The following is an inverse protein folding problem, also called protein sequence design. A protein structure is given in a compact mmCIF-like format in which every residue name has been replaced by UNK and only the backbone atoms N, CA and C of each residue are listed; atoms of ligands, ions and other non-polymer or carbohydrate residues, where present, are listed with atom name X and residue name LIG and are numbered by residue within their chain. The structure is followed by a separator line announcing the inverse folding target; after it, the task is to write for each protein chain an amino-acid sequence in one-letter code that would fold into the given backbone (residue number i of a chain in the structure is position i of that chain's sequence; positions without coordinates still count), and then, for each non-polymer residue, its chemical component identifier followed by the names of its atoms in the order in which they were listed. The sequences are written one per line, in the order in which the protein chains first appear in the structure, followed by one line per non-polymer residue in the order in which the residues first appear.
data_IF_073925526465
#
_entry.id   IF_073925526465
#
_cell.length_a   1.000
_cell.length_b   1.000
_cell.length_c   1.000
_cell.angle_alpha   90.00
_cell.angle_beta   90.00
_cell.angle_gamma   90.00
#
_symmetry.space_group_name_H-M   'P 1'
#
loop_
_entity.id
_entity.type
_entity.pdbx_description
1 polymer ?
#
# COMPACT_ATOMS: atom_id res chain seq x y z
N UNK A 1 -0.34 20.34 -3.22
CA UNK A 1 1.12 19.53 -4.20
C UNK A 1 1.90 19.17 -2.93
N UNK A 2 2.42 19.59 -1.67
CA UNK A 2 3.04 19.53 -0.29
C UNK A 2 2.89 17.75 -0.01
N UNK A 3 1.92 17.35 -0.13
CA UNK A 3 1.21 16.13 0.32
C UNK A 3 2.09 15.07 -0.69
N UNK A 4 1.84 14.87 -2.19
CA UNK A 4 2.05 14.02 -3.33
C UNK A 4 3.45 13.98 -3.26
N UNK A 5 4.22 15.20 -3.39
CA UNK A 5 6.33 15.35 -3.56
C UNK A 5 6.50 14.16 -2.22
N UNK A 6 6.01 14.40 -0.86
CA UNK A 6 6.16 13.78 -0.45
C UNK A 6 5.75 12.14 0.30
N UNK A 7 4.60 11.87 -0.59
CA UNK A 7 4.05 10.40 -0.69
C UNK A 7 5.13 9.83 -2.01
N UNK A 8 5.35 10.56 -3.34
CA UNK A 8 6.55 9.66 -4.09
C UNK A 8 7.94 9.46 -3.24
N UNK A 9 7.87 10.72 -2.69
CA UNK A 9 9.82 10.54 -1.72
C UNK A 9 9.08 9.52 -0.56
N UNK A 10 8.60 9.17 -0.24
CA UNK A 10 8.06 7.75 0.96
C UNK A 10 8.13 6.48 0.17
N UNK A 11 7.08 6.46 -0.70
CA UNK A 11 7.67 5.22 -1.71
C UNK A 11 8.63 4.69 -2.49
N UNK A 12 9.31 5.76 -2.89
CA UNK A 12 10.50 5.87 -3.19
C UNK A 12 12.09 5.23 -2.91
N UNK A 13 11.36 5.32 -1.48
CA UNK A 13 12.42 4.85 -0.42
C UNK A 13 11.92 2.74 0.59
N UNK A 14 10.93 2.72 -0.32
CA UNK A 14 9.76 1.63 0.31
C UNK A 14 9.81 0.46 -0.74
N UNK A 15 11.04 -0.51 -0.36
CA UNK A 15 11.08 -1.55 -1.49
C UNK A 15 10.75 -2.85 -0.38
N UNK A 16 9.72 -3.35 -0.76
CA UNK A 16 9.18 -4.48 0.08
C UNK A 16 7.75 -5.44 -0.62
N UNK A 17 7.96 -6.78 -0.26
CA UNK A 17 7.08 -7.20 -1.13
C UNK A 17 5.72 -7.27 -0.88
N UNK A 18 4.82 -6.70 0.70
CA UNK A 18 3.57 -6.02 0.94
C UNK A 18 3.63 -4.60 0.85
N UNK A 19 4.09 -3.60 -0.03
CA UNK A 19 4.03 -2.61 -0.01
C UNK A 19 4.02 -2.46 -1.68
N UNK A 20 3.26 -1.66 -2.31
CA UNK A 20 3.16 -1.27 -3.87
C UNK A 20 4.38 -0.57 -4.11
N UNK A 21 4.44 -1.14 -4.92
CA UNK A 21 6.17 -0.06 -6.05
C UNK A 21 5.55 0.65 -6.59
N UNK A 22 6.33 2.10 -6.52
CA UNK A 22 6.53 3.20 -7.07
C UNK A 22 7.41 2.55 -8.22
N UNK A 23 6.83 3.38 -9.68
CA UNK A 23 7.84 2.74 -10.54
C UNK A 23 8.06 4.31 -11.26
N UNK A 24 7.60 5.91 -11.25
CA UNK A 24 7.17 6.57 -11.93
C UNK A 24 6.74 7.97 -11.11
N UNK A 25 7.26 8.99 -11.54
CA UNK A 25 6.21 9.75 -10.86
C UNK A 25 6.11 11.23 -12.44
N UNK A 26 4.94 11.12 -12.42
CA UNK A 26 4.88 12.43 -14.08
C UNK A 26 3.99 13.29 -13.39
N UNK A 27 4.70 14.68 -14.04
CA UNK A 27 4.08 15.91 -13.87
C UNK A 27 3.36 16.40 -15.14
N UNK A 28 2.10 16.87 -15.29
CA UNK A 28 1.51 17.27 -16.80
C UNK A 28 0.70 18.79 -16.17
N UNK A 29 1.73 19.97 -16.30
CA UNK A 29 1.34 21.41 -15.96
C UNK A 29 1.19 20.96 -14.30
N UNK A 30 -0.09 21.22 -13.89
CA UNK A 30 -0.25 21.42 -12.20
C UNK A 30 -0.96 19.99 -11.64
N UNK A 31 -0.71 18.99 -12.53
CA UNK A 31 -1.15 17.52 -12.15
C UNK A 31 0.22 16.93 -12.00
N UNK A 32 0.03 16.16 -10.91
CA UNK A 32 0.73 14.91 -10.46
C UNK A 32 0.49 13.87 -10.51
N UNK A 33 1.14 12.69 -11.57
CA UNK A 33 0.98 11.50 -11.54
C UNK A 33 1.57 10.66 -10.61
N UNK A 34 1.50 9.11 -10.42
CA UNK A 34 2.15 8.36 -9.49
C UNK A 34 1.72 6.60 -9.91
N UNK A 35 2.63 6.53 -10.69
CA UNK A 35 2.88 5.12 -11.24
C UNK A 35 3.47 3.93 -10.38
N UNK A 36 2.29 3.42 -10.08
CA UNK A 36 2.58 2.15 -9.53
C UNK A 36 2.51 0.85 -9.60
N UNK A 37 2.77 -0.49 -8.94
CA UNK A 37 2.47 -1.65 -9.41
C UNK A 37 0.66 -1.79 -9.43
N UNK A 38 0.16 -2.39 -10.06
CA UNK A 38 -0.95 -2.86 -10.50
C UNK A 38 -1.38 -4.29 -9.55
N UNK A 39 -2.21 -3.94 -8.23
CA UNK A 39 -2.86 -5.01 -7.51
C UNK A 39 -4.18 -5.46 -7.99
N UNK A 40 -4.19 -6.49 -8.60
CA UNK A 40 -5.24 -7.15 -9.69
C UNK A 40 -6.40 -7.39 -8.89
N UNK A 41 -6.08 -7.87 -7.62
CA UNK A 41 -6.79 -8.68 -6.71
C UNK A 41 -7.72 -7.23 -5.98
N UNK A 42 -7.85 -6.05 -6.48
CA UNK A 42 -8.47 -5.08 -5.76
C UNK A 42 -8.18 -4.69 -4.56
N UNK A 43 -8.76 -4.04 -3.73
CA UNK A 43 -8.61 -3.71 -2.02
C UNK A 43 -9.31 -4.90 -1.26
N UNK A 44 -8.46 -4.89 -0.42
CA UNK A 44 -8.85 -5.85 1.12
C UNK A 44 -10.31 -5.48 1.58
N UNK A 45 -10.27 -4.57 1.58
CA UNK A 45 -12.11 -3.99 2.40
C UNK A 45 -13.65 -4.40 1.33
N UNK A 46 -13.36 -4.67 0.15
CA UNK A 46 -14.28 -4.53 -0.90
C UNK A 46 -14.03 -6.20 -1.02
N UNK A 47 -12.81 -7.18 -0.80
CA UNK A 47 -12.49 -8.46 -0.87
C UNK A 47 -13.06 -9.08 0.51
N UNK A 48 -12.83 -8.00 1.67
CA UNK A 48 -13.84 -8.99 3.20
C UNK A 48 -15.25 -8.88 2.75
N UNK A 49 -15.84 -7.74 2.25
CA UNK A 49 -17.41 -7.30 2.23
C UNK A 49 -17.91 -8.51 1.52
N UNK A 50 -17.11 -9.15 0.23
CA UNK A 50 -17.89 -9.96 -0.94
C UNK A 50 -17.58 -11.40 -0.42
N UNK A 51 -16.87 -11.84 0.87
CA UNK A 51 -17.36 -12.85 1.70
C UNK A 51 -18.55 -13.43 2.50
N UNK A 52 -18.70 -14.78 2.06
CA UNK A 52 -20.53 -14.62 2.68
C UNK A 52 -21.01 -14.22 4.18
N UNK A 53 -20.26 -13.68 4.88
CA UNK A 53 -20.71 -13.28 6.33
C UNK A 53 -20.08 -11.63 6.19
N UNK A 54 -19.41 -11.30 5.40
CA UNK A 54 -18.27 -9.99 5.44
C UNK A 54 -17.24 -10.14 6.28
N UNK A 55 -16.80 -11.34 6.60
CA UNK A 55 -15.77 -11.83 7.42
C UNK A 55 -14.84 -13.22 6.63
N UNK A 56 -13.18 -12.91 6.99
CA UNK A 56 -12.50 -13.84 7.02
C UNK A 56 -12.30 -14.73 7.97
N UNK A 57 -11.69 -16.08 7.36
CA UNK A 57 -12.05 -17.11 8.10
C UNK A 57 -10.43 -16.78 8.93
N UNK A 58 -9.84 -17.14 10.12
CA UNK A 58 -8.68 -16.80 10.77
C UNK A 58 -7.49 -17.21 10.73
N UNK A 59 -7.63 -18.52 9.54
CA UNK A 59 -6.20 -18.52 9.00
C UNK A 59 -5.90 -17.24 7.90
N UNK A 60 -7.10 -16.79 7.23
CA UNK A 60 -7.37 -16.18 5.93
C UNK A 60 -6.52 -14.70 6.40
N UNK A 61 -7.41 -14.06 7.74
CA UNK A 61 -7.53 -13.35 8.23
C UNK A 61 -5.63 -13.53 9.15
N UNK A 62 -5.08 -13.73 9.61
CA UNK A 62 -3.72 -14.21 10.07
C UNK A 62 -2.66 -14.38 9.11
N UNK A 63 -2.86 -14.31 7.93
CA UNK A 63 -2.15 -14.27 6.45
C UNK A 63 -1.91 -12.92 6.29
N UNK A 64 -2.84 -12.06 6.25
CA UNK A 64 -2.88 -10.72 5.70
C UNK A 64 -2.81 -10.13 6.87
N UNK A 65 -3.26 -10.44 8.36
CA UNK A 65 -1.97 -9.48 9.25
C UNK A 65 -1.01 -9.58 9.11
N UNK A 66 -0.13 -10.36 9.05
CA UNK A 66 1.77 -11.21 9.04
C UNK A 66 1.75 -9.64 7.68
N UNK A 67 0.86 -9.53 6.96
CA UNK A 67 1.85 -9.34 5.39
C UNK A 67 1.49 -7.37 5.89
N UNK A 68 0.37 -7.34 6.68
CA UNK A 68 0.79 -6.01 6.97
C UNK A 68 1.63 -5.99 7.83
N UNK A 69 2.00 -6.39 9.09
CA UNK A 69 2.72 -6.25 10.24
C UNK A 69 3.69 -6.08 9.76
N UNK A 70 4.14 -7.14 9.02
CA UNK A 70 5.75 -6.70 7.72
C UNK A 70 5.85 -5.98 7.13
N UNK A 71 4.47 -4.75 6.07
CA UNK A 71 4.56 -3.79 5.93
C UNK A 71 5.81 -2.77 6.83
N UNK A 72 4.41 -2.66 7.63
CA UNK A 72 4.43 -1.32 9.24
C UNK A 72 5.95 -1.17 9.16
N UNK A 73 6.56 -3.07 9.55
CA UNK A 73 8.06 -3.21 10.05
C UNK A 73 9.01 -2.36 9.69
N UNK A 74 8.82 -2.93 8.62
CA UNK A 74 9.51 -2.07 7.20
C UNK A 74 9.64 -0.53 7.04
N UNK A 75 8.04 -0.06 7.28
CA UNK A 75 7.93 1.13 7.20
C UNK A 75 8.87 1.96 7.91
N UNK A 76 8.56 1.62 9.36
CA UNK A 76 8.82 2.10 10.64
C UNK A 76 10.35 1.57 10.92
N UNK A 77 11.08 1.41 10.19
CA UNK A 77 12.46 0.83 10.28
C UNK A 77 13.60 1.92 9.62
N UNK A 78 12.50 2.51 8.43
CA UNK A 78 12.61 3.74 7.80
C UNK A 78 12.36 4.97 8.26
N UNK A 79 11.94 5.18 9.37
CA UNK A 79 11.09 6.08 9.99
C UNK A 79 9.82 6.63 9.32
N UNK A 80 8.80 5.85 8.52
CA UNK A 80 8.03 6.31 8.23
C UNK A 80 6.50 5.86 8.95
N UNK A 81 5.79 6.52 9.38
CA UNK A 81 4.68 6.31 9.80
C UNK A 81 3.33 6.18 8.77
N UNK A 82 2.52 5.34 8.58
CA UNK A 82 1.37 5.05 7.56
C UNK A 82 0.32 5.80 8.63
N UNK A 83 -0.64 6.42 7.43
CA UNK A 83 -1.69 7.15 8.34
C UNK A 83 -3.06 6.99 7.74
#
# INVERSE_FOLDING_TARGET
MKNLTREAKVLSMLQHPSIVRLYETIRCGSVYYLVTELATGGDLCTHIKEQPAGKLDENTARLYARQLVAALKHMHSKGVVHR
#
